data_IF_574826512870
#
_entry.id   IF_574826512870
#
_cell.length_a   1.000
_cell.length_b   1.000
_cell.length_c   1.000
_cell.angle_alpha   90.00
_cell.angle_beta   90.00
_cell.angle_gamma   90.00
#
_symmetry.space_group_name_H-M   'P 1'
#
loop_
_entity.id
_entity.type
_entity.pdbx_description
1 polymer ?
#
# COMPACT_ATOMS: atom_id res chain seq x y z
N UNK A 1 11.14 -1.89 -17.63
CA UNK A 1 11.01 -3.33 -18.59
C UNK A 1 9.56 -3.35 -17.77
N UNK A 2 8.79 -3.05 -16.64
CA UNK A 2 7.65 -3.54 -16.10
C UNK A 2 6.97 -2.12 -16.99
N UNK A 3 7.16 -0.91 -16.95
CA UNK A 3 6.31 0.58 -17.47
C UNK A 3 5.96 -0.09 -19.07
N UNK A 4 7.00 -1.01 -19.88
CA UNK A 4 7.07 -1.58 -21.04
C UNK A 4 5.32 -2.33 -21.23
N UNK A 5 5.71 -3.04 -20.38
CA UNK A 5 4.76 -5.06 -19.92
C UNK A 5 2.88 -4.16 -19.84
N UNK A 6 3.12 -3.04 -18.97
CA UNK A 6 1.89 -2.04 -18.51
C UNK A 6 1.46 -1.27 -19.96
N UNK A 7 2.38 -1.17 -20.75
CA UNK A 7 2.00 0.25 -21.84
C UNK A 7 1.61 -1.31 -23.00
N UNK A 8 1.80 -2.45 -23.16
CA UNK A 8 1.36 -3.55 -23.81
C UNK A 8 0.48 -4.01 -23.34
N UNK A 9 -0.18 -3.67 -22.38
CA UNK A 9 -1.42 -4.20 -21.98
C UNK A 9 -2.56 -3.61 -21.50
N UNK A 10 -2.26 -1.97 -21.63
CA UNK A 10 -3.00 -1.31 -21.44
C UNK A 10 -4.53 -1.10 -21.51
N UNK A 11 -5.23 -1.65 -22.90
CA UNK A 11 -6.44 -1.93 -23.24
C UNK A 11 -6.67 -3.39 -22.82
N UNK A 12 -6.03 -4.20 -22.56
CA UNK A 12 -7.03 -5.83 -21.86
C UNK A 12 -7.46 -5.56 -20.67
N UNK A 13 -7.19 -3.85 -19.78
CA UNK A 13 -7.47 -3.85 -18.23
C UNK A 13 -8.60 -2.60 -18.77
N UNK A 14 -10.07 -3.34 -18.90
CA UNK A 14 -11.13 -2.39 -18.35
C UNK A 14 -11.05 -1.48 -17.40
N UNK A 15 -10.14 -1.57 -16.61
CA UNK A 15 -10.03 -0.68 -14.93
C UNK A 15 -8.38 -0.89 -14.83
N UNK A 16 -8.10 0.07 -14.04
CA UNK A 16 -6.28 0.49 -13.74
C UNK A 16 -5.91 -0.40 -12.79
N UNK A 17 -5.52 -1.56 -12.78
CA UNK A 17 -5.08 -2.34 -11.72
C UNK A 17 -3.85 -2.00 -10.23
N UNK A 18 -2.82 -1.19 -10.67
CA UNK A 18 -2.02 -0.68 -9.57
C UNK A 18 -1.75 0.94 -10.43
N UNK A 19 -0.66 1.60 -9.55
CA UNK A 19 -0.46 3.29 -9.84
C UNK A 19 0.30 3.26 -11.07
N UNK A 20 1.02 2.23 -12.15
CA UNK A 20 1.23 2.31 -13.54
C UNK A 20 0.59 2.55 -14.03
N UNK A 21 -0.07 1.45 -14.09
CA UNK A 21 -1.81 1.48 -15.24
C UNK A 21 -2.77 2.59 -14.85
N UNK A 22 -2.26 3.30 -14.28
CA UNK A 22 -3.55 4.49 -13.23
C UNK A 22 -2.65 5.67 -14.04
N UNK A 23 -1.43 6.13 -14.43
CA UNK A 23 -0.75 6.74 -14.40
C UNK A 23 -0.52 6.86 -16.30
N UNK A 24 -0.44 5.62 -16.31
CA UNK A 24 -0.36 5.76 -18.66
C UNK A 24 -1.53 5.78 -18.71
N UNK A 25 -2.98 5.15 -17.80
CA UNK A 25 -4.24 5.72 -18.90
C UNK A 25 -4.50 7.05 -18.86
N UNK A 26 -4.20 8.18 -17.73
CA UNK A 26 -4.37 9.40 -17.42
C UNK A 26 -3.61 10.51 -18.47
N UNK A 27 -1.91 9.11 -18.64
CA UNK A 27 -1.12 9.98 -19.82
C UNK A 27 -2.49 10.25 -20.85
N UNK A 28 -2.92 8.45 -21.53
CA UNK A 28 -3.48 8.62 -22.48
C UNK A 28 -4.89 9.75 -22.60
N UNK A 29 -5.58 9.90 -21.38
CA UNK A 29 -7.00 10.96 -21.58
C UNK A 29 -6.26 12.13 -21.81
N UNK A 30 -4.84 12.85 -20.99
CA UNK A 30 -4.38 14.20 -21.26
C UNK A 30 -4.26 14.31 -23.21
N UNK A 31 -3.35 13.61 -23.26
CA UNK A 31 -3.60 13.17 -25.01
C UNK A 31 -4.73 13.69 -25.53
N UNK A 32 -5.64 12.94 -25.35
CA UNK A 32 -7.04 13.00 -25.89
C UNK A 32 -7.48 14.08 -26.20
N UNK A 33 -7.10 14.67 -24.66
CA UNK A 33 -8.25 16.13 -24.40
C UNK A 33 -7.27 17.62 -25.30
N UNK A 34 -5.62 16.76 -25.75
CA UNK A 34 -4.53 17.80 -26.06
C UNK A 34 -4.47 18.69 -25.03
N UNK A 35 -4.57 18.19 -23.96
CA UNK A 35 -3.30 18.90 -22.55
C UNK A 35 -1.84 18.60 -23.09
N UNK A 36 -1.28 19.54 -22.57
CA UNK A 36 -0.19 18.93 -22.79
C UNK A 36 0.64 19.55 -21.61
N UNK A 37 1.11 18.40 -20.67
CA UNK A 37 2.11 18.54 -19.29
C UNK A 37 3.33 17.87 -19.35
N UNK A 38 4.22 18.89 -19.79
CA UNK A 38 6.06 18.31 -19.29
C UNK A 38 6.04 17.41 -18.24
N UNK A 39 5.52 18.21 -16.89
CA UNK A 39 5.64 17.09 -15.89
C UNK A 39 5.27 16.24 -15.77
N UNK A 40 4.30 15.57 -16.28
CA UNK A 40 3.29 14.27 -16.34
C UNK A 40 3.84 13.43 -17.84
N UNK A 41 4.79 12.95 -17.68
CA UNK A 41 5.87 12.19 -18.76
C UNK A 41 6.39 10.28 -18.09
N UNK A 42 6.66 9.95 -18.46
CA UNK A 42 6.86 8.86 -18.29
C UNK A 42 8.38 8.58 -17.49
N UNK A 43 9.08 9.56 -17.97
CA UNK A 43 10.37 9.37 -16.85
C UNK A 43 10.13 9.68 -15.38
N UNK A 44 8.97 10.94 -15.53
CA UNK A 44 8.33 10.95 -14.18
C UNK A 44 7.21 9.95 -13.60
N UNK A 45 6.92 9.11 -14.17
CA UNK A 45 6.60 7.74 -13.81
C UNK A 45 7.75 6.90 -13.25
N UNK A 46 8.51 6.48 -14.24
CA UNK A 46 9.52 6.32 -13.43
C UNK A 46 10.18 6.51 -11.67
N UNK A 47 10.38 7.73 -12.02
CA UNK A 47 11.30 8.52 -10.61
C UNK A 47 10.07 8.40 -9.70
N UNK A 48 8.60 8.72 -9.63
CA UNK A 48 8.06 8.18 -8.53
C UNK A 48 7.99 6.93 -8.45
N UNK A 49 7.75 5.77 -9.21
CA UNK A 49 8.09 4.38 -8.68
C UNK A 49 9.04 4.14 -7.76
N UNK A 50 10.03 4.89 -8.68
CA UNK A 50 11.53 4.44 -7.53
C UNK A 50 11.95 5.30 -6.18
N UNK A 51 11.10 6.49 -5.89
CA UNK A 51 10.88 6.79 -4.91
C UNK A 51 9.62 6.54 -3.85
N UNK A 52 8.50 5.68 -4.52
CA UNK A 52 7.62 5.26 -3.63
C UNK A 52 8.56 3.92 -3.06
N UNK A 53 8.92 3.03 -3.97
CA UNK A 53 9.76 1.60 -3.32
C UNK A 53 11.14 2.15 -2.29
N UNK A 54 11.27 2.97 -3.13
CA UNK A 54 12.56 3.56 -1.63
C UNK A 54 11.76 3.68 -0.47
N UNK A 55 11.02 4.95 0.02
CA UNK A 55 10.51 5.48 0.53
C UNK A 55 10.10 4.47 1.64
N UNK A 56 9.34 3.42 0.40
CA UNK A 56 8.07 2.00 1.29
C UNK A 56 8.77 1.36 2.28
N UNK A 57 9.74 0.97 1.31
CA UNK A 57 10.72 -0.83 1.63
C UNK A 57 11.27 -0.64 2.98
N UNK A 58 12.20 0.42 2.46
CA UNK A 58 13.35 0.65 3.76
C UNK A 58 12.28 0.69 5.41
N UNK A 59 12.00 1.85 5.48
CA UNK A 59 10.97 2.53 6.33
C UNK A 59 9.91 0.91 7.04
N UNK A 60 9.19 0.63 6.60
CA UNK A 60 8.25 -0.19 6.95
C UNK A 60 8.79 -1.55 6.84
N UNK A 61 10.03 -1.85 6.20
CA UNK A 61 10.50 -3.11 6.70
C UNK A 61 10.81 -3.04 8.10
N UNK A 62 11.96 -2.00 8.29
CA UNK A 62 12.52 -1.49 9.48
C UNK A 62 11.81 -1.34 10.58
N UNK A 63 10.44 -0.69 10.81
CA UNK A 63 9.58 -0.71 11.59
C UNK A 63 9.12 -2.17 12.13
N UNK A 64 8.95 -3.09 11.08
CA UNK A 64 8.33 -4.66 11.59
C UNK A 64 9.22 -5.33 12.52
N UNK A 65 11.17 -5.13 11.61
CA UNK A 65 11.69 -5.57 12.22
C UNK A 65 11.72 -5.36 13.64
N UNK A 66 11.58 -3.82 14.42
CA UNK A 66 11.94 -3.35 15.14
C UNK A 66 10.46 -3.90 16.35
N UNK A 67 9.04 -4.00 15.43
CA UNK A 67 7.74 -4.20 16.41
C UNK A 67 8.29 -5.94 16.48
N UNK A 68 8.75 -6.67 15.67
CA UNK A 68 8.91 -7.88 16.67
C UNK A 68 10.12 -8.11 17.30
N UNK A 69 11.04 -7.74 17.13
CA UNK A 69 12.21 -7.91 18.47
C UNK A 69 11.64 -7.31 19.76
N UNK A 70 10.64 -6.21 19.57
CA UNK A 70 9.46 -5.66 20.88
C UNK A 70 9.02 -6.54 21.60
N UNK A 71 8.34 -7.00 20.44
CA UNK A 71 7.31 -8.55 21.09
C UNK A 71 8.08 -9.39 21.63
N UNK A 72 9.37 -10.10 21.08
CA UNK A 72 10.25 -11.14 21.36
C UNK A 72 10.99 -10.45 22.52
N UNK A 73 11.36 -9.69 23.05
CA UNK A 73 12.12 -9.22 24.29
C UNK A 73 10.91 -8.51 25.35
N UNK A 74 9.54 -8.40 25.34
CA UNK A 74 8.70 -8.39 26.03
C UNK A 74 7.35 -9.42 25.73
N UNK A 75 7.30 -9.99 26.38
CA UNK A 75 6.19 -11.19 26.06
C UNK A 75 5.08 -10.85 27.08
N UNK A 76 4.89 -10.23 27.79
CA UNK A 76 3.70 -8.97 28.27
C UNK A 76 2.78 -8.62 27.40
N UNK A 77 3.82 -7.65 26.58
CA UNK A 77 3.03 -7.15 25.77
C UNK A 77 2.21 -7.68 24.60
N UNK A 78 3.50 -8.66 24.10
CA UNK A 78 3.22 -9.70 23.02
C UNK A 78 1.95 -10.67 23.59
N UNK A 79 1.44 -10.93 24.78
CA UNK A 79 0.22 -11.41 25.24
C UNK A 79 -0.80 -10.67 24.97
N UNK A 80 -0.92 -9.26 25.38
CA UNK A 80 -1.60 -8.29 25.35
C UNK A 80 -2.08 -8.39 24.14
N UNK A 81 -0.98 -7.93 22.98
CA UNK A 81 -1.34 -8.10 21.51
C UNK A 81 -2.22 -8.99 21.06
N UNK A 82 -1.80 -9.90 21.64
CA UNK A 82 -2.37 -11.30 20.62
C UNK A 82 -4.12 -11.47 21.54
N UNK A 83 -4.46 -10.90 22.84
CA UNK A 83 -5.36 -10.56 23.21
C UNK A 83 -6.75 -9.71 23.18
N UNK A 84 -5.85 -8.39 22.56
CA UNK A 84 -6.49 -7.06 21.96
C UNK A 84 -7.29 -7.98 19.99
N UNK A 85 -6.13 -8.72 19.74
CA UNK A 85 -6.24 -9.28 18.50
C UNK A 85 -7.75 -10.39 18.31
N UNK A 86 -7.85 -10.67 19.22
CA UNK A 86 -8.60 -12.32 19.42
C UNK A 86 -10.11 -11.68 19.95
N UNK A 87 -9.66 -10.69 20.66
CA UNK A 87 -11.15 -10.20 21.01
C UNK A 87 -11.85 -9.07 20.02
N UNK A 88 -10.86 -8.57 19.48
CA UNK A 88 -11.71 -7.54 17.91
C UNK A 88 -11.78 -8.17 17.07
N UNK A 89 -11.29 -9.21 16.53
CA UNK A 89 -10.74 -9.86 15.27
C UNK A 89 -11.59 -11.44 15.06
N UNK A 90 -11.35 -11.99 16.39
CA UNK A 90 -11.73 -13.32 16.41
C UNK A 90 -11.14 -14.18 15.96
N UNK A 91 -10.97 -16.18 15.86
CA UNK A 91 -10.05 -16.99 15.98
C UNK A 91 -10.15 -17.15 14.72
N UNK A 92 -11.31 -16.92 13.90
CA UNK A 92 -12.24 -17.79 12.46
C UNK A 92 -11.29 -16.76 11.39
N UNK A 93 -11.40 -16.04 11.50
CA UNK A 93 -10.92 -15.19 10.58
C UNK A 93 -9.39 -14.41 10.53
N UNK A 94 -8.87 -13.89 9.37
CA UNK A 94 -8.06 -13.27 9.36
C UNK A 94 -8.22 -11.42 9.70
N UNK A 95 -7.32 -10.66 9.93
CA UNK A 95 -7.65 -9.39 10.30
C UNK A 95 -8.24 -8.52 8.87
N UNK A 96 -8.49 -7.39 9.03
CA UNK A 96 -8.99 -6.69 7.95
C UNK A 96 -8.31 -5.22 8.71
N UNK A 97 -8.55 -4.04 7.48
CA UNK A 97 -8.45 -2.79 7.89
C UNK A 97 -9.69 -2.10 8.44
N UNK A 98 -10.69 -2.77 8.61
CA UNK A 98 -12.32 -2.40 8.77
C UNK A 98 -12.16 -3.30 10.61
N UNK A 99 -11.02 -3.61 10.93
CA UNK A 99 -11.11 -3.93 12.75
C UNK A 99 -10.46 -2.85 13.12
N UNK A 100 -9.23 -1.91 12.44
CA UNK A 100 -8.76 -0.86 13.32
C UNK A 100 -9.73 -0.01 13.65
N UNK A 101 -10.96 0.33 13.36
CA UNK A 101 -11.74 1.10 13.80
C UNK A 101 -12.67 0.74 15.10
N UNK A 102 -12.93 -0.77 15.05
CA UNK A 102 -13.10 -1.66 16.50
C UNK A 102 -12.35 -1.50 17.48
N UNK A 103 -10.81 -1.43 17.01
CA UNK A 103 -9.97 -1.27 18.54
C UNK A 103 -10.28 -0.18 19.09
N UNK A 104 -10.59 1.18 18.58
CA UNK A 104 -10.51 2.37 19.13
C UNK A 104 -11.61 2.62 19.68
N UNK A 105 -12.93 1.77 19.93
CA UNK A 105 -14.22 1.64 20.19
C UNK A 105 -14.19 1.05 21.83
N UNK A 106 -13.14 -0.33 21.81
CA UNK A 106 -12.80 -0.90 23.15
C UNK A 106 -12.28 0.15 23.88
N UNK A 107 -11.52 1.15 23.97
CA UNK A 107 -10.71 1.59 24.94
C UNK A 107 -11.72 2.95 25.37
N UNK A 108 -12.82 3.07 25.05
CA UNK A 108 -13.88 3.72 25.91
C UNK A 108 -15.02 3.94 26.40
N UNK A 109 -14.09 2.50 26.91
CA UNK A 109 -15.47 1.58 28.05
C UNK A 109 -14.34 1.41 29.17
#
# INVERSE_FOLDING_TARGET
EEVEEHKKNLSSFGSSKDYIDAYLTEMEQQKSRGEINPNFSEFQLRVNISDLFLAGSETTSNTIRWCVLFLLCHPEIQEKLQAEVDDVVGRDRLPSLNDRDRRQKGKVK
#
